data_IF_140032729211
#
_entry.id   IF_140032729211
#
_cell.length_a   1.000
_cell.length_b   1.000
_cell.length_c   1.000
_cell.angle_alpha   90.00
_cell.angle_beta   90.00
_cell.angle_gamma   90.00
#
_symmetry.space_group_name_H-M   'P 1'
#
loop_
_entity.id
_entity.type
_entity.pdbx_description
1 polymer ?
#
# COMPACT_ATOMS: atom_id res chain seq x y z
N UNK A 1 -27.23 14.23 -36.83
CA UNK A 1 -26.78 13.12 -35.82
C UNK A 1 -25.06 13.48 -36.37
N UNK A 2 -24.68 13.60 -37.15
CA UNK A 2 -22.97 13.26 -38.07
C UNK A 2 -22.43 14.57 -36.91
N UNK A 3 -22.83 15.78 -36.86
CA UNK A 3 -22.84 17.02 -36.35
C UNK A 3 -22.49 17.11 -34.97
N UNK A 4 -23.03 16.35 -34.10
CA UNK A 4 -23.30 15.95 -32.77
C UNK A 4 -22.04 14.85 -32.63
N UNK A 5 -21.85 13.85 -32.96
CA UNK A 5 -20.78 13.04 -33.04
C UNK A 5 -19.71 14.01 -33.25
N UNK A 6 -19.31 14.76 -34.00
CA UNK A 6 -18.21 15.38 -34.53
C UNK A 6 -17.88 15.91 -33.00
N UNK A 7 -18.86 16.85 -32.46
CA UNK A 7 -18.53 17.81 -30.97
C UNK A 7 -18.14 16.85 -29.97
N UNK A 8 -19.01 15.80 -30.06
CA UNK A 8 -18.66 14.20 -28.68
C UNK A 8 -17.11 14.07 -28.85
N UNK A 9 -16.59 13.80 -30.58
CA UNK A 9 -15.43 13.63 -30.29
C UNK A 9 -14.71 14.47 -29.96
N UNK A 10 -14.46 15.85 -30.38
CA UNK A 10 -13.83 17.16 -30.08
C UNK A 10 -13.43 17.76 -28.51
N UNK A 11 -14.84 16.91 -28.06
CA UNK A 11 -14.97 17.20 -26.48
C UNK A 11 -14.01 16.24 -25.89
N UNK A 12 -14.17 15.04 -26.15
CA UNK A 12 -13.85 13.99 -25.54
C UNK A 12 -12.15 14.03 -25.62
N UNK A 13 -11.77 14.42 -26.95
CA UNK A 13 -10.02 14.74 -27.35
C UNK A 13 -9.29 15.59 -26.46
N UNK A 14 -10.09 16.82 -26.26
CA UNK A 14 -10.27 17.92 -25.66
C UNK A 14 -9.68 17.96 -24.28
N UNK A 15 -10.44 16.25 -23.59
CA UNK A 15 -10.73 16.09 -22.19
C UNK A 15 -9.47 15.32 -22.10
N UNK A 16 -9.03 14.67 -22.78
CA UNK A 16 -7.98 13.97 -23.12
C UNK A 16 -7.03 15.02 -22.72
N UNK A 17 -6.26 15.31 -23.87
CA UNK A 17 -5.35 16.65 -23.85
C UNK A 17 -5.63 17.31 -22.42
N UNK A 18 -6.07 17.89 -21.30
CA UNK A 18 -6.20 18.60 -20.60
C UNK A 18 -5.81 17.43 -19.50
N UNK A 19 -6.18 16.27 -19.68
CA UNK A 19 -5.91 15.09 -18.38
C UNK A 19 -4.49 15.50 -18.42
N UNK A 20 -4.05 14.56 -19.68
CA UNK A 20 -2.49 14.98 -19.90
C UNK A 20 -1.55 16.30 -19.43
N UNK A 21 -2.11 17.52 -20.17
CA UNK A 21 -1.28 18.88 -19.68
C UNK A 21 -1.49 18.89 -18.33
N UNK A 22 -2.62 18.86 -17.43
CA UNK A 22 -2.36 18.98 -15.91
C UNK A 22 -1.80 17.90 -15.28
N UNK A 23 -1.36 16.74 -15.90
CA UNK A 23 -0.86 15.85 -15.05
C UNK A 23 -1.77 14.88 -14.13
N UNK A 24 -2.85 14.73 -14.95
CA UNK A 24 -3.63 13.94 -13.61
C UNK A 24 -4.28 12.50 -14.47
N UNK A 25 -3.38 11.64 -15.28
CA UNK A 25 -4.08 10.82 -15.81
C UNK A 25 -4.03 9.36 -14.44
N UNK A 26 -3.46 9.60 -13.74
CA UNK A 26 -3.82 8.85 -12.70
C UNK A 26 -5.21 8.86 -12.33
N UNK A 27 -6.24 9.63 -12.38
CA UNK A 27 -7.51 9.80 -12.54
C UNK A 27 -8.59 8.40 -13.08
N UNK A 28 -7.64 8.29 -14.33
CA UNK A 28 -8.14 7.40 -15.28
C UNK A 28 -7.87 5.97 -14.98
N UNK A 29 -6.68 5.87 -14.33
CA UNK A 29 -6.36 4.43 -13.48
C UNK A 29 -7.30 4.18 -12.32
N UNK A 30 -7.47 5.51 -11.28
CA UNK A 30 -8.58 5.39 -10.64
C UNK A 30 -9.47 5.31 -10.86
N UNK A 31 -10.36 5.76 -11.84
CA UNK A 31 -12.06 5.53 -12.33
C UNK A 31 -12.14 3.62 -12.45
N UNK A 32 -11.06 3.67 -13.82
CA UNK A 32 -10.56 2.54 -13.94
C UNK A 32 -10.81 1.37 -12.91
N UNK A 33 -9.78 1.64 -12.03
CA UNK A 33 -9.69 0.26 -10.85
C UNK A 33 -10.51 0.43 -9.78
N UNK A 34 -11.04 1.80 -9.44
CA UNK A 34 -11.99 1.51 -8.22
C UNK A 34 -13.47 1.48 -8.67
N UNK A 35 -14.35 2.39 -9.53
CA UNK A 35 -15.74 3.03 -9.96
C UNK A 35 -16.30 1.40 -11.00
N UNK A 36 -15.22 1.48 -12.28
CA UNK A 36 -15.64 0.73 -13.19
C UNK A 36 -15.67 -0.77 -12.12
N UNK A 37 -15.15 -1.02 -11.58
CA UNK A 37 -15.42 -2.53 -10.64
C UNK A 37 -16.14 -2.44 -9.41
N UNK A 38 -17.21 -1.33 -9.30
CA UNK A 38 -18.22 -1.17 -8.70
C UNK A 38 -17.71 -1.15 -7.03
N UNK A 39 -16.26 -0.79 -6.51
CA UNK A 39 -16.01 -0.38 -5.67
C UNK A 39 -15.57 1.60 -5.45
N UNK A 40 -15.75 1.83 -4.51
CA UNK A 40 -15.65 2.98 -4.01
C UNK A 40 -14.53 3.34 -3.79
N UNK A 41 -13.41 2.77 -3.25
CA UNK A 41 -12.49 2.79 -2.56
C UNK A 41 -11.13 1.76 -2.92
N UNK A 42 -10.13 1.94 -2.71
CA UNK A 42 -9.36 0.58 -2.94
C UNK A 42 -9.39 -0.27 -2.11
N UNK A 43 -9.14 -1.93 -2.71
CA UNK A 43 -9.45 -3.24 -2.01
C UNK A 43 -8.46 -4.16 -2.29
N UNK A 44 -8.92 -5.15 -1.35
CA UNK A 44 -8.08 -6.11 -0.96
C UNK A 44 -7.69 -6.54 -2.63
N UNK A 45 -8.49 -6.96 -3.34
CA UNK A 45 -7.69 -7.59 -4.46
C UNK A 45 -7.27 -7.23 -5.33
N UNK A 46 -7.18 -5.59 -5.80
CA UNK A 46 -6.81 -4.51 -6.28
C UNK A 46 -5.65 -4.29 -7.11
N UNK A 47 -4.49 -5.19 -5.94
CA UNK A 47 -3.46 -5.80 -7.09
C UNK A 47 -3.18 -6.12 -8.23
N UNK A 48 -4.30 -6.31 -8.56
CA UNK A 48 -4.26 -7.15 -9.88
C UNK A 48 -4.47 -6.12 -11.11
N UNK A 49 -4.79 -5.07 -10.83
CA UNK A 49 -4.98 -4.01 -11.95
C UNK A 49 -3.69 -3.21 -11.43
N UNK A 50 -2.85 -3.43 -11.40
CA UNK A 50 -1.54 -2.73 -10.94
C UNK A 50 -0.46 -3.79 -11.75
N UNK A 51 0.52 -3.33 -12.10
CA UNK A 51 2.13 -3.98 -12.45
C UNK A 51 2.72 -4.74 -11.17
N UNK A 52 2.74 -5.90 -11.33
CA UNK A 52 3.39 -6.57 -10.07
C UNK A 52 4.50 -7.19 -10.63
N UNK A 53 5.49 -7.38 -9.52
CA UNK A 53 6.58 -8.06 -9.98
C UNK A 53 6.61 -8.80 -8.73
N UNK A 54 6.87 -10.65 -9.29
CA UNK A 54 7.46 -11.31 -7.94
C UNK A 54 8.60 -11.21 -7.25
N UNK A 55 9.09 -11.91 -6.12
CA UNK A 55 10.52 -11.58 -5.82
C UNK A 55 10.51 -12.96 -5.34
N UNK A 56 11.09 -13.95 -5.65
CA UNK A 56 11.42 -15.58 -5.07
C UNK A 56 12.45 -15.46 -4.26
N UNK A 57 12.04 -15.74 -2.92
CA UNK A 57 12.88 -16.36 -2.13
C UNK A 57 13.75 -17.10 -2.33
N UNK A 58 14.76 -17.17 -1.82
CA UNK A 58 16.39 -17.68 -2.61
C UNK A 58 16.17 -18.75 -1.63
N UNK A 59 15.49 -18.99 -0.43
CA UNK A 59 16.28 -19.42 0.94
C UNK A 59 14.33 -19.46 1.97
N UNK A 60 13.79 -19.92 1.20
CA UNK A 60 12.70 -19.56 2.07
C UNK A 60 12.80 -20.08 3.26
N UNK A 61 12.45 -19.71 4.63
CA UNK A 61 12.68 -20.32 6.02
C UNK A 61 11.17 -20.35 6.96
N UNK A 62 10.32 -21.31 6.36
CA UNK A 62 8.74 -21.41 6.73
C UNK A 62 9.07 -21.53 8.53
N UNK A 63 7.82 -20.87 8.76
CA UNK A 63 7.45 -21.11 10.44
C UNK A 63 7.37 -22.26 10.58
N UNK A 64 7.67 -22.88 11.99
CA UNK A 64 7.18 -24.26 12.57
C UNK A 64 6.01 -24.17 12.78
N UNK A 65 5.43 -25.21 12.57
CA UNK A 65 3.95 -25.49 13.61
C UNK A 65 4.31 -26.27 14.72
N UNK A 66 3.59 -25.05 15.22
CA UNK A 66 3.63 -25.43 17.59
C UNK A 66 3.05 -26.28 17.43
N UNK A 67 3.55 -27.19 18.52
CA UNK A 67 3.17 -28.69 18.58
C UNK A 67 1.55 -28.75 19.37
N UNK A 68 1.04 -27.87 18.92
CA UNK A 68 -0.67 -27.04 19.73
C UNK A 68 -1.05 -26.93 18.15
N UNK A 69 -0.66 -26.74 17.39
CA UNK A 69 -1.30 -26.09 16.06
C UNK A 69 -2.33 -26.15 15.69
N UNK A 70 -3.71 -25.92 15.80
CA UNK A 70 -5.20 -25.32 15.57
C UNK A 70 -6.07 -26.46 16.46
N UNK A 71 -5.17 -26.26 17.64
CA UNK A 71 -6.44 -27.51 18.78
C UNK A 71 -6.60 -26.34 19.08
N UNK A 72 -6.69 -25.18 19.48
CA UNK A 72 -7.14 -24.35 20.22
C UNK A 72 -8.28 -23.99 19.13
N UNK A 73 -9.44 -23.52 19.96
CA UNK A 73 -11.25 -23.36 19.30
C UNK A 73 -10.66 -21.63 19.46
N UNK A 74 -11.79 -20.95 18.51
CA UNK A 74 -11.90 -19.22 18.42
C UNK A 74 -12.85 -19.28 19.16
N UNK A 75 -12.72 -18.51 20.21
CA UNK A 75 -13.60 -17.98 21.31
C UNK A 75 -15.24 -17.58 20.45
N UNK A 76 -15.98 -17.23 20.72
CA UNK A 76 -17.44 -16.69 20.11
C UNK A 76 -17.42 -15.52 20.07
N UNK A 77 -16.53 -14.48 21.00
CA UNK A 77 -15.87 -13.01 20.78
C UNK A 77 -14.91 -12.95 19.44
N UNK A 78 -13.99 -14.03 19.00
CA UNK A 78 -13.35 -13.81 18.11
C UNK A 78 -13.77 -14.21 16.77
N UNK A 79 -14.97 -15.75 16.80
CA UNK A 79 -15.31 -15.54 15.65
C UNK A 79 -15.96 -14.79 14.97
N UNK A 80 -17.29 -13.65 15.91
CA UNK A 80 -17.97 -12.25 15.78
C UNK A 80 -16.95 -11.39 14.79
N UNK A 81 -16.16 -11.34 15.79
CA UNK A 81 -14.90 -9.99 15.09
C UNK A 81 -14.32 -10.21 14.00
N UNK A 82 -14.16 -11.59 13.48
CA UNK A 82 -14.06 -11.99 12.46
C UNK A 82 -15.22 -12.00 11.20
N UNK A 83 -15.88 -12.35 11.54
CA UNK A 83 -17.11 -12.22 10.84
C UNK A 83 -17.81 -10.63 10.66
N UNK A 84 -17.55 -10.58 11.29
CA UNK A 84 -17.86 -8.33 11.27
C UNK A 84 -17.01 -7.60 10.73
N UNK A 85 -15.54 -8.36 10.58
CA UNK A 85 -14.35 -7.08 9.91
C UNK A 85 -14.17 -7.70 8.58
N UNK A 86 -14.94 -9.15 8.37
CA UNK A 86 -14.38 -9.70 6.94
C UNK A 86 -13.12 -10.26 7.38
N UNK A 87 -12.55 -10.56 8.04
CA UNK A 87 -11.27 -11.32 8.59
C UNK A 87 -10.97 -12.29 6.46
N UNK A 88 -9.66 -12.04 6.77
CA UNK A 88 -9.70 -13.33 5.35
C UNK A 88 -8.40 -14.72 5.57
N UNK A 89 -7.56 -13.85 6.47
CA UNK A 89 -6.62 -14.84 7.69
C UNK A 89 -6.36 -14.22 8.74
N UNK A 90 -6.69 -14.91 9.92
CA UNK A 90 -5.64 -14.83 11.09
C UNK A 90 -4.76 -15.54 11.48
N UNK A 91 -3.66 -15.87 12.01
CA UNK A 91 -2.66 -15.94 12.46
C UNK A 91 -2.16 -15.69 14.07
N UNK A 92 -1.85 -16.73 14.53
CA UNK A 92 -1.32 -16.50 16.21
C UNK A 92 0.09 -17.49 16.17
N UNK A 93 0.94 -16.37 16.37
CA UNK A 93 2.63 -16.97 16.34
C UNK A 93 3.13 -17.01 17.88
N UNK A 94 3.81 -17.88 18.58
CA UNK A 94 4.10 -18.29 19.55
C UNK A 94 5.28 -18.99 19.74
N UNK A 95 6.61 -18.17 20.77
CA UNK A 95 7.46 -18.88 20.27
C UNK A 95 8.12 -19.33 19.04
N UNK A 96 7.91 -18.34 17.64
CA UNK A 96 8.31 -18.78 16.98
C UNK A 96 7.75 -20.00 16.01
N UNK A 97 6.69 -20.01 16.39
CA UNK A 97 5.88 -21.14 15.73
C UNK A 97 4.44 -20.88 15.20
N UNK A 98 3.96 -21.51 14.40
CA UNK A 98 2.44 -21.29 13.88
C UNK A 98 1.62 -21.93 15.08
N UNK A 99 1.03 -21.67 15.83
CA UNK A 99 0.01 -21.76 17.11
C UNK A 99 -1.34 -21.96 16.36
N UNK A 100 -1.67 -21.27 15.64
CA UNK A 100 -3.33 -21.31 15.33
C UNK A 100 -3.15 -20.34 13.64
N UNK A 101 -3.80 -20.94 12.86
CA UNK A 101 -4.07 -20.54 11.41
C UNK A 101 -5.36 -20.52 10.80
N UNK A 102 -6.31 -19.76 10.71
CA UNK A 102 -7.86 -19.96 9.68
C UNK A 102 -7.72 -18.86 8.88
N UNK A 103 -8.05 -19.60 7.66
CA UNK A 103 -8.46 -18.58 6.40
C UNK A 103 -10.32 -18.40 6.38
N UNK A 104 -10.86 -17.88 5.97
CA UNK A 104 -12.14 -17.36 5.90
C UNK A 104 -12.22 -16.72 4.17
N UNK A 105 -13.93 -16.88 4.27
CA UNK A 105 -14.22 -16.04 2.87
C UNK A 105 -13.64 -16.85 1.40
N UNK A 106 -13.10 -18.14 1.34
CA UNK A 106 -12.80 -19.21 0.52
C UNK A 106 -11.38 -18.46 0.29
N UNK A 107 -10.40 -18.00 1.42
CA UNK A 107 -9.09 -17.58 0.70
C UNK A 107 -8.44 -18.97 1.54
N UNK A 108 -7.21 -18.99 1.63
CA UNK A 108 -5.70 -20.18 1.98
C UNK A 108 -4.81 -19.43 2.26
N UNK A 109 -3.48 -20.35 2.12
CA UNK A 109 -2.62 -19.86 2.35
C UNK A 109 -1.56 -19.36 1.35
N UNK A 110 -2.62 -19.82 0.18
CA UNK A 110 -1.89 -19.21 -1.27
C UNK A 110 -2.16 -17.86 -1.39
N UNK A 111 -3.17 -17.32 -0.60
CA UNK A 111 -3.82 -16.28 -1.16
C UNK A 111 -3.01 -15.04 -1.09
N UNK A 112 -2.80 -14.20 -2.42
CA UNK A 112 -2.09 -12.71 -2.36
C UNK A 112 -3.49 -11.72 -2.09
N UNK A 113 -2.87 -10.40 -1.39
CA UNK A 113 -3.48 -9.99 -0.93
C UNK A 113 -2.76 -8.10 -1.21
N UNK A 114 -3.45 -6.87 -1.37
CA UNK A 114 -2.82 -5.69 -1.22
C UNK A 114 -2.19 -5.44 0.19
N UNK A 115 -1.44 -5.17 0.35
CA UNK A 115 -1.04 -5.14 1.76
C UNK A 115 -0.84 -3.38 2.43
N UNK A 116 -1.53 -2.72 1.69
CA UNK A 116 -1.75 -1.33 2.03
C UNK A 116 -0.90 -0.60 3.01
N UNK A 117 -1.12 -0.36 4.23
CA UNK A 117 0.01 0.42 5.09
C UNK A 117 0.93 -0.93 5.63
N UNK A 118 0.83 -2.16 5.42
CA UNK A 118 1.81 -3.13 5.69
C UNK A 118 3.43 -2.93 4.99
N UNK A 119 3.15 -2.63 3.95
CA UNK A 119 4.05 -2.03 3.44
C UNK A 119 5.30 -1.30 3.82
N UNK A 120 4.35 -0.78 4.65
CA UNK A 120 5.04 1.03 5.19
C UNK A 120 6.52 0.40 6.38
N UNK A 121 6.41 -1.30 6.71
CA UNK A 121 6.96 -2.04 7.96
C UNK A 121 8.17 -2.63 7.20
N UNK A 122 7.47 -3.14 5.71
CA UNK A 122 8.75 -3.77 4.79
C UNK A 122 9.78 -2.98 4.30
N UNK A 123 9.42 -1.35 3.89
CA UNK A 123 10.14 -0.26 4.08
C UNK A 123 10.96 0.28 5.08
N UNK A 124 10.74 0.06 6.21
CA UNK A 124 11.58 0.35 7.33
C UNK A 124 12.34 -0.83 7.45
N UNK A 125 12.37 -1.98 7.29
CA UNK A 125 12.97 -3.31 7.80
C UNK A 125 14.21 -2.92 6.99
N UNK A 126 13.49 -2.81 5.31
CA UNK A 126 14.72 -2.49 4.17
C UNK A 126 15.61 -1.35 4.81
N UNK A 127 15.25 -0.22 5.18
CA UNK A 127 15.97 0.60 5.71
C UNK A 127 16.88 0.45 6.97
N UNK A 128 16.52 -0.53 8.21
CA UNK A 128 17.55 -1.30 8.32
C UNK A 128 18.26 -1.90 8.34
N UNK A 129 18.11 -2.22 6.85
CA UNK A 129 19.35 -3.48 6.26
C UNK A 129 20.45 -2.51 5.59
N UNK A 130 19.96 -1.38 5.18
CA UNK A 130 20.58 0.18 4.59
C UNK A 130 21.71 0.49 5.95
N UNK A 131 21.17 0.60 7.23
CA UNK A 131 22.13 1.03 8.06
C UNK A 131 23.26 -0.26 8.17
N UNK A 132 22.68 -1.49 8.51
CA UNK A 132 23.52 -2.11 8.37
C UNK A 132 24.63 -2.59 7.71
N UNK A 133 24.22 -1.78 6.70
CA UNK A 133 25.12 -1.93 5.33
C UNK A 133 25.99 -1.17 5.42
N UNK A 134 25.57 -0.38 5.99
CA UNK A 134 26.39 1.63 6.20
C UNK A 134 25.86 2.34 5.08
N UNK A 135 25.01 2.11 4.04
CA UNK A 135 24.77 3.04 2.80
C UNK A 135 23.77 3.79 3.87
N UNK A 136 22.94 3.73 4.88
CA UNK A 136 22.40 4.75 5.92
C UNK A 136 23.57 4.99 6.76
N UNK A 137 23.77 6.16 7.79
CA UNK A 137 24.48 6.09 8.81
C UNK A 137 23.80 5.76 10.09
N UNK A 138 22.46 5.91 10.09
CA UNK A 138 21.58 5.89 11.02
C UNK A 138 20.19 6.75 11.58
N UNK A 139 19.78 6.60 12.37
CA UNK A 139 18.30 7.08 12.14
C UNK A 139 18.32 8.65 12.60
N UNK A 140 19.39 9.09 13.26
CA UNK A 140 19.38 10.67 13.27
C UNK A 140 20.46 11.15 11.75
N UNK A 141 20.53 10.75 10.99
CA UNK A 141 21.01 10.78 9.62
C UNK A 141 19.92 11.98 8.56
N UNK A 142 20.09 13.45 8.67
CA UNK A 142 19.14 13.99 8.03
C UNK A 142 19.15 13.40 6.59
N UNK A 143 17.77 13.77 6.37
CA UNK A 143 16.95 13.38 5.05
C UNK A 143 17.76 14.65 3.80
N UNK A 144 18.23 15.61 4.04
CA UNK A 144 19.04 16.37 3.12
C UNK A 144 20.30 15.85 2.53
N UNK A 145 20.82 15.14 3.40
CA UNK A 145 22.12 14.18 2.94
C UNK A 145 21.89 13.85 1.71
N UNK A 146 20.52 13.41 1.33
CA UNK A 146 20.48 12.85 0.05
C UNK A 146 19.34 13.39 -1.28
N UNK A 147 18.66 14.38 -0.49
CA UNK A 147 17.74 15.92 -1.26
C UNK A 147 17.86 16.96 -0.78
N UNK A 148 18.40 17.68 -2.13
CA UNK A 148 18.51 19.12 -1.88
C UNK A 148 17.52 20.20 -1.32
N UNK A 149 16.27 19.67 -1.68
CA UNK A 149 14.94 20.67 -0.99
C UNK A 149 15.00 20.65 -0.11
N UNK A 150 15.55 19.12 0.70
CA UNK A 150 15.20 19.66 2.59
C UNK A 150 16.18 20.11 3.49
N UNK A 151 17.42 20.88 2.52
CA UNK A 151 18.34 21.36 2.93
C UNK A 151 17.91 22.96 3.84
N UNK A 152 17.26 23.82 3.63
CA UNK A 152 16.65 24.87 4.28
C UNK A 152 15.74 24.80 5.58
N UNK A 153 15.00 26.09 6.22
CA UNK A 153 13.96 25.80 7.27
C UNK A 153 14.09 24.53 8.12
N UNK A 154 13.10 24.69 8.31
CA UNK A 154 12.53 23.78 9.04
C UNK A 154 12.63 21.83 8.39
N UNK A 155 12.68 21.94 7.09
CA UNK A 155 12.79 20.84 6.31
C UNK A 155 14.18 20.09 7.07
N UNK A 156 15.34 20.98 6.77
CA UNK A 156 16.44 20.72 7.34
C UNK A 156 17.01 19.92 8.61
N UNK A 157 15.98 20.24 9.31
CA UNK A 157 15.83 19.16 10.40
C UNK A 157 15.74 17.77 10.29
N UNK A 158 14.93 17.31 9.23
CA UNK A 158 13.92 16.01 9.51
C UNK A 158 15.33 14.70 9.28
N UNK A 159 15.24 13.85 9.65
CA UNK A 159 15.81 12.52 9.93
C UNK A 159 15.16 11.62 9.40
N UNK A 160 15.76 10.26 9.26
CA UNK A 160 15.79 9.59 8.45
C UNK A 160 14.99 8.51 9.41
N UNK A 161 15.04 8.64 10.92
CA UNK A 161 14.18 8.00 11.66
C UNK A 161 12.70 9.00 12.02
N UNK A 162 12.81 10.52 11.51
CA UNK A 162 11.26 10.44 11.56
C UNK A 162 10.21 10.45 10.42
N UNK A 163 11.06 10.39 9.09
CA UNK A 163 10.29 9.09 8.17
C UNK A 163 9.78 8.45 8.57
N UNK A 164 11.05 7.21 9.04
CA UNK A 164 11.00 5.89 9.49
C UNK A 164 9.39 5.98 10.23
N UNK A 165 9.47 6.80 11.17
CA UNK A 165 8.42 6.77 12.76
C UNK A 165 7.23 7.46 12.01
N UNK A 166 6.82 7.93 10.84
CA UNK A 166 5.75 8.67 10.53
C UNK A 166 5.75 10.13 11.47
N UNK A 167 6.62 10.72 11.56
CA UNK A 167 6.91 12.04 12.28
C UNK A 167 7.38 13.22 11.58
N UNK A 168 7.73 13.04 10.27
CA UNK A 168 8.23 13.58 10.03
C UNK A 168 7.76 14.98 9.96
N UNK A 169 6.48 15.66 10.25
CA UNK A 169 5.61 16.97 10.20
C UNK A 169 5.51 17.26 8.82
N UNK A 170 5.42 16.64 7.87
CA UNK A 170 5.00 17.45 6.55
C UNK A 170 3.43 17.00 6.55
N UNK A 171 2.97 18.61 5.67
CA UNK A 171 1.54 18.79 5.28
C UNK A 171 0.80 17.77 4.65
N UNK A 172 1.10 16.52 4.58
CA UNK A 172 0.50 15.42 4.53
C UNK A 172 -0.89 14.95 4.94
N UNK A 173 -1.99 15.21 3.99
CA UNK A 173 -3.23 14.73 4.30
C UNK A 173 -3.91 13.32 3.88
N UNK A 174 -3.50 12.62 4.25
CA UNK A 174 -4.47 11.17 3.56
C UNK A 174 -5.85 11.22 3.87
N UNK A 175 -6.62 11.30 2.31
CA UNK A 175 -7.76 11.10 2.21
C UNK A 175 -8.63 10.23 1.25
N UNK A 176 -9.41 9.47 1.49
CA UNK A 176 -9.54 7.88 1.38
C UNK A 176 -10.89 8.12 0.30
N UNK A 177 -11.61 9.45 0.11
CA UNK A 177 -13.54 9.60 -0.13
C UNK A 177 -12.72 10.38 -1.33
N UNK A 178 -11.84 10.50 -2.23
CA UNK A 178 -11.89 11.57 -3.34
C UNK A 178 -10.77 10.73 -4.24
N UNK A 179 -10.75 10.82 -5.51
CA UNK A 179 -9.62 10.64 -6.39
C UNK A 179 -8.92 11.86 -6.61
N UNK A 180 -9.16 12.94 -6.35
CA UNK A 180 -8.50 14.20 -6.60
C UNK A 180 -7.91 14.69 -5.41
N UNK A 181 -6.63 13.72 -5.01
CA UNK A 181 -5.92 14.09 -3.63
C UNK A 181 -4.63 13.45 -4.03
N UNK A 182 -3.69 14.11 -3.17
CA UNK A 182 -2.18 13.43 -3.04
C UNK A 182 -2.40 12.09 -2.79
N UNK A 183 -3.16 11.45 -1.91
CA UNK A 183 -3.03 10.38 -1.60
C UNK A 183 -3.56 8.84 -3.09
N UNK A 184 -4.72 9.70 -3.28
CA UNK A 184 -4.88 8.89 -4.92
C UNK A 184 -3.65 8.89 -5.85
N UNK A 185 -3.16 9.94 -5.86
CA UNK A 185 -2.02 10.91 -6.78
C UNK A 185 -0.88 9.35 -6.44
N UNK A 186 -0.71 9.44 -5.84
CA UNK A 186 0.20 8.52 -5.47
C UNK A 186 0.43 6.52 -5.12
N UNK A 187 -1.07 6.67 -5.37
CA UNK A 187 -1.62 5.29 -5.34
C UNK A 187 -1.52 4.97 -6.46
N UNK A 188 -2.10 5.76 -7.67
CA UNK A 188 -2.31 5.15 -9.20
C UNK A 188 -1.18 5.85 -9.78
N UNK A 189 -0.10 6.88 -9.75
CA UNK A 189 0.83 6.71 -10.62
C UNK A 189 1.86 5.76 -11.16
N UNK A 190 2.48 5.69 -11.93
CA UNK A 190 3.19 4.84 -12.37
C UNK A 190 4.71 5.09 -11.88
N UNK A 191 5.17 6.30 -11.60
CA UNK A 191 6.41 6.64 -10.62
C UNK A 191 6.27 7.26 -9.74
N UNK A 192 6.76 7.60 -8.40
CA UNK A 192 6.56 8.09 -7.73
C UNK A 192 7.76 8.87 -7.43
#
# INVERSE_FOLDING_TARGET
MMKIFKWILVLLGSLILLIYAFNIEYLIKGVRTIYLTGNNTAFISDYEYFDNREIKSLNPQPWALHKRYNTIEETGLLKKLNEDRKTTSFLVIKNDSILFEKYFQGYDQTSIFNSFSVAKSIVTSMMGKAIMEGKIKGLDQPVSDYFEEYKDGLASKLTVGDLASMSSGMDWKEKYYSVINITSESYFTKDL
#
